data_IF_684721091597
#
_entry.id   IF_684721091597
#
_cell.length_a   1.000
_cell.length_b   1.000
_cell.length_c   1.000
_cell.angle_alpha   90.00
_cell.angle_beta   90.00
_cell.angle_gamma   90.00
#
_symmetry.space_group_name_H-M   'P 1'
#
loop_
_entity.id
_entity.type
_entity.pdbx_description
1 polymer ?
#
# COMPACT_ATOMS: atom_id res chain seq x y z
N UNK A 1 29.51 9.35 14.32
CA UNK A 1 27.75 8.85 13.74
C UNK A 1 27.52 7.73 12.88
N UNK A 2 27.32 6.81 13.46
CA UNK A 2 27.62 5.43 13.15
C UNK A 2 25.97 5.14 12.89
N UNK A 3 26.06 4.07 11.69
CA UNK A 3 24.92 3.13 11.07
C UNK A 3 23.40 3.66 11.50
N UNK A 4 22.60 3.17 10.27
CA UNK A 4 22.55 2.33 9.03
C UNK A 4 21.57 2.61 8.44
N UNK A 5 21.40 1.83 7.26
CA UNK A 5 20.64 1.69 5.94
C UNK A 5 20.81 0.57 5.33
N UNK A 6 20.32 -0.48 5.06
CA UNK A 6 20.04 -1.57 4.70
C UNK A 6 21.34 -2.35 3.65
N UNK A 7 21.71 -3.21 3.73
CA UNK A 7 22.15 -3.78 2.48
C UNK A 7 21.42 -4.69 1.66
N UNK A 8 21.78 -4.93 -0.07
CA UNK A 8 21.13 -5.09 -0.85
C UNK A 8 22.27 -5.75 -1.30
N UNK A 9 22.30 -7.08 -1.30
CA UNK A 9 23.23 -8.11 -2.19
C UNK A 9 21.65 -8.70 -2.67
N UNK A 10 22.22 -9.52 -3.41
CA UNK A 10 22.46 -11.12 -3.85
C UNK A 10 23.57 -11.51 -5.17
N UNK A 11 24.64 -12.42 -4.29
CA UNK A 11 25.01 -13.36 -4.97
C UNK A 11 25.21 -13.27 -6.45
N UNK A 12 26.84 -13.58 -6.38
CA UNK A 12 27.43 -14.29 -8.04
C UNK A 12 26.85 -15.97 -7.83
N UNK A 13 26.67 -16.33 -8.89
CA UNK A 13 26.90 -17.87 -9.61
C UNK A 13 27.18 -17.34 -10.83
N UNK A 14 28.54 -17.73 -11.32
CA UNK A 14 29.19 -18.49 -12.53
C UNK A 14 28.26 -19.62 -13.58
N UNK A 15 28.10 -19.99 -14.41
CA UNK A 15 28.10 -21.19 -15.15
C UNK A 15 27.20 -22.04 -14.88
N UNK A 16 26.53 -22.57 -15.68
CA UNK A 16 27.01 -23.01 -17.16
C UNK A 16 25.68 -23.66 -18.51
N UNK A 17 25.56 -23.46 -19.49
CA UNK A 17 24.87 -23.92 -20.44
C UNK A 17 24.82 -26.12 -20.10
N UNK A 18 23.52 -26.42 -20.37
CA UNK A 18 22.79 -27.17 -21.47
C UNK A 18 21.68 -27.80 -20.92
N UNK A 19 21.05 -28.26 -22.14
CA UNK A 19 20.29 -29.55 -21.82
C UNK A 19 18.37 -29.30 -21.70
N UNK A 20 17.92 -29.11 -22.98
CA UNK A 20 16.30 -29.79 -23.45
C UNK A 20 16.12 -30.75 -23.29
N UNK A 21 15.15 -31.03 -22.01
CA UNK A 21 14.05 -32.28 -22.78
C UNK A 21 12.86 -32.65 -21.30
N UNK A 22 11.70 -32.00 -21.96
CA UNK A 22 10.32 -32.92 -21.39
C UNK A 22 10.05 -33.13 -19.72
N UNK A 23 9.13 -32.38 -19.20
CA UNK A 23 8.42 -32.93 -18.18
C UNK A 23 7.14 -32.32 -18.03
N UNK A 24 6.04 -32.16 -18.48
CA UNK A 24 4.52 -31.75 -17.84
C UNK A 24 4.34 -32.69 -16.52
N UNK A 25 3.86 -31.59 -15.77
CA UNK A 25 3.19 -31.98 -14.24
C UNK A 25 3.57 -32.09 -12.97
N UNK A 26 3.99 -31.33 -12.59
CA UNK A 26 3.85 -30.93 -10.73
C UNK A 26 3.56 -29.37 -10.25
N UNK A 27 2.36 -29.06 -10.53
CA UNK A 27 2.02 -27.74 -9.64
C UNK A 27 2.77 -27.57 -8.25
N UNK A 28 2.57 -25.95 -7.80
CA UNK A 28 2.58 -25.59 -6.90
C UNK A 28 3.76 -25.74 -5.72
N UNK A 29 5.00 -24.83 -6.04
CA UNK A 29 5.44 -23.86 -5.18
C UNK A 29 7.03 -23.12 -5.73
N UNK A 30 7.72 -23.45 -6.93
CA UNK A 30 8.37 -22.65 -7.69
C UNK A 30 7.86 -21.50 -8.40
N UNK A 31 6.53 -21.32 -8.32
CA UNK A 31 5.77 -19.87 -9.09
C UNK A 31 5.89 -18.68 -7.93
N UNK A 32 5.86 -19.71 -6.69
CA UNK A 32 5.88 -18.27 -5.47
C UNK A 32 6.52 -18.15 -5.30
N UNK A 33 8.05 -17.92 -5.15
CA UNK A 33 9.46 -17.72 -4.98
C UNK A 33 10.13 -17.14 -5.52
N UNK A 34 9.71 -16.99 -7.27
CA UNK A 34 10.29 -15.90 -8.01
C UNK A 34 9.41 -15.30 -7.56
N UNK A 35 7.84 -15.14 -7.68
CA UNK A 35 7.37 -13.92 -7.20
C UNK A 35 7.82 -12.58 -5.83
N UNK A 36 8.04 -13.36 -4.76
CA UNK A 36 8.56 -13.14 -3.44
C UNK A 36 9.92 -12.41 -3.48
N UNK A 37 10.71 -12.77 -4.20
CA UNK A 37 12.19 -12.62 -4.44
C UNK A 37 11.95 -10.97 -5.00
N UNK A 38 10.96 -11.23 -6.18
CA UNK A 38 10.81 -9.32 -6.30
C UNK A 38 11.01 -8.45 -5.81
N UNK A 39 11.54 -7.78 -4.91
CA UNK A 39 11.45 -6.46 -4.30
C UNK A 39 10.56 -5.98 -5.01
N UNK A 40 9.55 -5.72 -5.15
CA UNK A 40 8.97 -4.28 -5.93
C UNK A 40 9.39 -4.22 -6.95
N UNK A 41 8.60 -3.97 -8.45
CA UNK A 41 8.71 -2.99 -9.90
C UNK A 41 8.08 -2.02 -9.82
N UNK A 42 8.49 -0.76 -9.19
CA UNK A 42 8.46 0.82 -9.42
C UNK A 42 9.63 1.23 -9.03
N UNK A 43 11.15 0.53 -8.73
CA UNK A 43 11.98 1.28 -7.87
C UNK A 43 12.60 2.24 -9.15
N UNK A 44 12.60 2.18 -10.30
CA UNK A 44 13.18 2.92 -10.73
C UNK A 44 12.17 4.34 -11.40
N UNK A 45 11.16 4.06 -11.29
CA UNK A 45 9.86 5.42 -11.21
C UNK A 45 10.11 5.97 -10.04
N UNK A 46 10.05 5.25 -8.87
CA UNK A 46 10.49 5.94 -7.44
C UNK A 46 11.92 6.53 -7.12
N UNK A 47 12.67 6.20 -7.67
CA UNK A 47 14.04 6.84 -8.20
C UNK A 47 14.20 8.02 -8.75
N UNK A 48 13.33 7.84 -9.77
CA UNK A 48 13.19 8.93 -10.55
C UNK A 48 12.46 10.06 -9.68
N UNK A 49 11.55 10.17 -9.67
CA UNK A 49 10.47 11.17 -8.92
C UNK A 49 11.60 11.36 -7.32
N UNK A 50 12.35 10.79 -6.41
CA UNK A 50 12.76 11.35 -5.76
C UNK A 50 14.47 12.37 -6.02
N UNK A 51 14.61 11.69 -6.89
CA UNK A 51 15.56 12.51 -7.81
C UNK A 51 15.46 13.64 -7.83
N UNK A 52 14.17 13.87 -8.85
CA UNK A 52 13.75 15.41 -9.33
C UNK A 52 12.88 16.05 -7.99
N UNK A 53 12.46 15.40 -7.37
CA UNK A 53 12.19 16.28 -5.68
C UNK A 53 13.59 16.99 -5.22
N UNK A 54 14.63 16.23 -5.16
CA UNK A 54 15.65 16.41 -4.53
C UNK A 54 16.70 17.26 -5.50
N UNK A 55 16.62 17.34 -6.39
CA UNK A 55 16.68 18.79 -7.95
C UNK A 55 16.33 19.69 -7.63
N UNK A 56 14.90 20.02 -6.93
CA UNK A 56 14.41 21.10 -7.14
C UNK A 56 14.55 21.72 -5.80
N UNK A 57 14.87 20.71 -4.78
CA UNK A 57 15.12 21.17 -3.25
C UNK A 57 16.63 21.77 -3.69
N UNK A 58 17.63 21.44 -4.61
CA UNK A 58 18.29 22.07 -4.32
C UNK A 58 18.44 23.29 -5.78
N UNK A 59 17.71 23.37 -5.87
CA UNK A 59 17.80 24.85 -7.35
C UNK A 59 18.17 24.60 -8.34
N UNK A 60 18.11 22.90 -9.03
CA UNK A 60 18.63 22.72 -10.27
C UNK A 60 17.77 23.21 -11.29
N UNK A 61 18.20 24.38 -11.90
CA UNK A 61 17.03 24.59 -13.05
C UNK A 61 17.83 24.18 -14.72
N UNK A 62 18.59 23.79 -14.92
CA UNK A 62 19.47 23.61 -15.85
C UNK A 62 19.09 21.90 -15.91
N UNK A 63 18.55 21.72 -17.08
CA UNK A 63 18.52 20.03 -17.61
C UNK A 63 19.97 19.46 -17.28
N UNK A 64 20.95 20.04 -17.81
CA UNK A 64 21.98 19.52 -18.00
C UNK A 64 22.63 18.85 -16.76
N UNK A 65 22.56 20.05 -15.90
CA UNK A 65 22.68 20.08 -14.44
C UNK A 65 22.07 18.53 -13.50
N UNK A 66 20.54 18.89 -14.01
CA UNK A 66 19.72 17.77 -13.56
C UNK A 66 20.43 16.10 -14.11
N UNK A 67 20.37 16.06 -15.16
CA UNK A 67 20.92 14.52 -15.47
C UNK A 67 22.00 14.37 -14.90
N UNK A 68 23.53 15.62 -14.99
CA UNK A 68 24.33 15.58 -14.40
C UNK A 68 24.01 14.84 -12.82
N UNK A 69 23.12 15.45 -11.71
CA UNK A 69 23.27 15.13 -10.43
C UNK A 69 22.55 13.45 -10.45
N UNK A 70 21.16 13.56 -11.43
CA UNK A 70 20.65 12.24 -11.36
C UNK A 70 21.76 11.00 -11.82
N UNK A 71 23.39 11.19 -12.53
CA UNK A 71 23.70 10.13 -13.05
C UNK A 71 24.44 9.91 -11.36
N UNK A 72 25.03 11.12 -10.87
CA UNK A 72 25.51 11.25 -10.03
C UNK A 72 25.02 10.55 -8.71
N UNK A 73 23.57 9.98 -8.46
CA UNK A 73 23.05 9.21 -7.99
C UNK A 73 22.68 7.95 -8.43
N UNK A 74 23.16 7.72 -9.52
CA UNK A 74 23.06 5.93 -9.82
C UNK A 74 24.16 5.30 -9.20
N UNK A 75 23.68 4.11 -9.01
CA UNK A 75 24.62 3.11 -8.20
C UNK A 75 24.76 1.31 -9.06
N UNK A 76 25.99 0.84 -9.35
CA UNK A 76 26.41 -0.47 -9.59
C UNK A 76 26.12 -0.43 -11.25
N UNK A 77 25.30 -1.79 -11.65
CA UNK A 77 25.24 -1.46 -12.70
C UNK A 77 24.38 -0.29 -13.77
N UNK A 78 23.53 0.11 -13.34
CA UNK A 78 22.75 1.50 -13.83
C UNK A 78 23.88 2.77 -13.84
N UNK A 79 24.85 2.68 -12.94
CA UNK A 79 26.19 4.11 -13.30
C UNK A 79 27.07 3.62 -14.29
N UNK A 80 27.63 2.44 -14.19
CA UNK A 80 28.34 1.41 -15.05
C UNK A 80 27.69 2.06 -16.68
N UNK A 81 26.27 1.76 -16.86
CA UNK A 81 25.34 2.13 -17.89
C UNK A 81 25.54 3.31 -18.77
N UNK A 82 25.61 4.20 -17.63
CA UNK A 82 25.32 5.78 -18.10
C UNK A 82 26.19 6.40 -18.22
N UNK A 83 27.47 5.95 -17.49
CA UNK A 83 29.15 6.49 -18.25
C UNK A 83 29.75 5.63 -19.10
N UNK A 84 28.93 4.34 -19.47
CA UNK A 84 29.52 3.78 -20.89
C UNK A 84 28.75 4.88 -21.88
N UNK A 85 27.41 5.14 -22.09
CA UNK A 85 26.64 5.50 -22.98
C UNK A 85 27.21 6.62 -23.27
N UNK A 86 28.07 7.71 -22.50
CA UNK A 86 28.73 9.01 -22.63
C UNK A 86 29.58 8.63 -23.05
N UNK A 87 30.73 7.76 -22.86
CA UNK A 87 32.16 7.17 -23.50
C UNK A 87 31.74 6.91 -24.91
N UNK A 88 30.25 6.29 -25.06
CA UNK A 88 30.40 6.41 -26.70
C UNK A 88 29.61 7.55 -27.58
N UNK A 89 29.22 7.62 -26.80
CA UNK A 89 28.15 9.31 -27.51
C UNK A 89 28.44 10.66 -26.12
N UNK A 90 29.23 11.29 -26.76
CA UNK A 90 29.11 12.87 -25.63
C UNK A 90 27.87 13.31 -25.27
N UNK A 91 26.75 13.14 -26.50
CA UNK A 91 26.00 13.74 -26.07
C UNK A 91 24.61 12.99 -26.06
N UNK A 92 25.22 11.69 -25.29
CA UNK A 92 24.11 10.88 -25.00
C UNK A 92 23.01 10.99 -23.99
N UNK A 93 22.88 11.91 -23.43
CA UNK A 93 21.64 12.63 -22.60
C UNK A 93 21.66 14.05 -22.82
N UNK A 94 20.99 14.77 -23.81
CA UNK A 94 21.19 16.12 -24.03
C UNK A 94 19.63 16.82 -23.05
N UNK A 95 18.81 15.89 -22.59
CA UNK A 95 17.71 16.63 -21.66
C UNK A 95 17.63 15.29 -20.65
N UNK A 96 16.94 16.13 -19.42
CA UNK A 96 16.25 15.15 -18.32
C UNK A 96 15.03 14.72 -18.93
N UNK A 97 14.79 14.67 -19.79
CA UNK A 97 13.45 13.54 -20.66
C UNK A 97 14.31 12.79 -21.62
N UNK A 98 14.95 13.09 -22.25
CA UNK A 98 15.98 11.66 -22.65
C UNK A 98 16.87 10.71 -22.01
N UNK A 99 16.95 11.56 -20.96
CA UNK A 99 17.40 10.63 -19.94
C UNK A 99 16.60 9.74 -18.84
N UNK A 100 15.52 9.96 -18.54
CA UNK A 100 14.30 9.61 -18.52
C UNK A 100 14.08 8.60 -19.04
N UNK A 101 13.63 8.42 -20.46
CA UNK A 101 13.03 7.63 -21.40
C UNK A 101 14.12 6.43 -21.22
N UNK A 102 15.67 7.03 -21.56
CA UNK A 102 16.36 5.69 -21.59
C UNK A 102 16.34 4.97 -20.85
N UNK A 103 16.62 5.54 -19.26
CA UNK A 103 16.80 4.92 -18.50
C UNK A 103 15.61 3.82 -17.82
N UNK A 104 14.83 4.58 -18.13
CA UNK A 104 13.31 3.69 -18.26
C UNK A 104 13.12 2.32 -19.18
N UNK A 105 13.74 2.33 -20.38
CA UNK A 105 13.97 1.31 -21.21
C UNK A 105 14.78 0.18 -21.13
N UNK A 106 15.95 0.87 -20.38
CA UNK A 106 16.53 -0.06 -19.91
C UNK A 106 16.48 -0.91 -18.39
N UNK A 107 15.89 -0.43 -17.70
CA UNK A 107 15.27 -0.83 -16.32
C UNK A 107 14.10 -0.99 -15.73
N UNK A 108 12.96 -0.69 -16.59
CA UNK A 108 11.94 -1.17 -16.74
C UNK A 108 11.02 -2.57 -17.58
N UNK A 109 11.30 -3.76 -16.74
CA UNK A 109 10.09 -4.74 -17.51
C UNK A 109 9.27 -4.13 -19.06
N UNK A 110 9.37 -4.75 -20.19
CA UNK A 110 8.12 -4.57 -21.07
C UNK A 110 7.22 -5.04 -20.64
N UNK A 111 6.56 -5.24 -20.01
CA UNK A 111 5.28 -5.95 -18.95
C UNK A 111 5.23 -5.67 -17.94
N UNK A 112 5.88 -3.82 -17.46
CA UNK A 112 5.74 -3.49 -15.94
C UNK A 112 4.18 -3.04 -15.67
N UNK A 113 3.48 -2.73 -16.47
CA UNK A 113 2.31 -2.54 -16.33
C UNK A 113 1.35 -3.60 -16.11
N UNK A 114 0.99 -4.95 -16.66
CA UNK A 114 0.71 -6.14 -16.20
C UNK A 114 1.45 -6.32 -14.65
N UNK A 115 2.73 -6.19 -14.26
CA UNK A 115 3.17 -6.39 -13.16
C UNK A 115 2.24 -5.56 -12.14
N UNK A 116 1.99 -4.47 -12.24
CA UNK A 116 2.02 -3.33 -11.22
C UNK A 116 0.49 -3.56 -11.63
N UNK A 117 -0.25 -3.86 -12.27
CA UNK A 117 -1.24 -4.47 -12.26
C UNK A 117 -1.73 -5.96 -11.03
N UNK A 118 -0.62 -6.97 -11.53
CA UNK A 118 -1.08 -7.70 -10.82
C UNK A 118 -0.54 -7.50 -9.09
N UNK A 119 0.40 -6.89 -9.09
CA UNK A 119 0.81 -6.56 -7.17
C UNK A 119 -0.74 -5.65 -6.91
N UNK A 120 -1.06 -4.82 -7.60
CA UNK A 120 -2.23 -3.94 -7.42
C UNK A 120 -3.43 -4.89 -6.30
N UNK A 121 -3.72 -5.85 -7.33
CA UNK A 121 -4.92 -7.18 -6.93
C UNK A 121 -4.59 -8.47 -6.27
N UNK A 122 -2.97 -8.35 -5.85
CA UNK A 122 -2.13 -9.42 -5.38
C UNK A 122 -1.96 -8.71 -4.03
N UNK A 123 -2.03 -6.82 -3.48
CA UNK A 123 -1.45 -6.83 -2.18
C UNK A 123 -2.60 -6.75 -1.01
N UNK A 124 -1.70 -7.35 0.23
CA UNK A 124 -2.87 -7.46 1.37
C UNK A 124 -2.32 -6.83 2.45
N UNK A 125 -3.19 -6.47 3.52
CA UNK A 125 -2.38 -5.41 4.64
C UNK A 125 -1.93 -6.86 5.38
N UNK A 126 -2.60 -8.15 5.45
CA UNK A 126 -1.73 -8.78 6.21
C UNK A 126 -1.42 -8.86 7.34
N UNK A 127 -0.05 -8.31 8.07
CA UNK A 127 0.15 -7.94 9.41
C UNK A 127 0.87 -6.55 9.43
N UNK A 128 0.57 -5.98 8.24
CA UNK A 128 1.41 -4.41 7.89
C UNK A 128 0.61 -3.52 8.41
N UNK A 129 1.01 -2.29 9.17
CA UNK A 129 -0.47 -1.58 9.77
C UNK A 129 -0.65 -1.12 8.46
N UNK A 130 -1.95 -0.35 8.43
CA UNK A 130 -3.13 -0.02 7.90
C UNK A 130 -2.04 1.16 6.73
N UNK A 131 -1.32 2.29 7.30
CA UNK A 131 -0.80 2.91 6.79
C UNK A 131 0.44 2.81 5.68
N UNK A 132 1.00 1.65 6.14
CA UNK A 132 1.90 0.78 5.29
C UNK A 132 1.07 0.42 3.81
N UNK A 133 0.15 -0.19 4.42
CA UNK A 133 -0.94 -0.66 3.01
C UNK A 133 -1.77 0.12 2.46
N UNK A 134 -2.07 1.22 2.96
CA UNK A 134 -2.41 2.51 2.04
C UNK A 134 -1.53 3.18 1.25
N UNK A 135 -0.67 3.30 2.12
CA UNK A 135 0.79 3.92 0.69
C UNK A 135 1.23 2.89 -0.21
N UNK A 136 1.24 1.51 -0.01
CA UNK A 136 1.45 0.71 -1.30
C UNK A 136 0.47 1.26 -1.91
N UNK A 137 -0.85 0.89 -1.54
CA UNK A 137 -2.22 0.98 -2.76
C UNK A 137 -2.03 2.15 -3.45
N UNK A 138 -1.86 3.11 -3.12
CA UNK A 138 -1.66 4.62 -3.74
C UNK A 138 -0.41 4.64 -3.93
N UNK A 139 0.61 4.23 -4.20
CA UNK A 139 2.14 3.75 -4.87
C UNK A 139 1.69 3.10 -6.16
N UNK A 140 0.97 2.03 -6.19
CA UNK A 140 0.65 1.12 -7.14
C UNK A 140 -0.33 1.53 -7.91
N UNK A 141 -1.22 2.34 -7.60
CA UNK A 141 -2.33 3.25 -8.44
C UNK A 141 -1.44 4.23 -9.06
N UNK A 142 -1.10 5.08 -8.47
CA UNK A 142 0.08 5.85 -9.12
C UNK A 142 0.70 5.62 -10.50
N UNK A 143 1.90 4.51 -9.71
CA UNK A 143 2.78 3.73 -11.02
C UNK A 143 1.65 3.14 -12.15
N UNK A 144 0.36 2.66 -12.52
CA UNK A 144 -0.41 2.50 -13.24
C UNK A 144 -0.95 3.84 -14.19
N UNK A 145 -0.25 4.19 -15.11
CA UNK A 145 -0.35 5.88 -15.78
C UNK A 145 -0.65 5.48 -17.08
N UNK A 146 -0.29 4.16 -17.70
CA UNK A 146 -0.67 4.14 -19.45
C UNK A 146 -2.45 3.61 -19.38
N UNK A 147 -2.58 2.72 -18.13
CA UNK A 147 -3.96 2.33 -18.33
C UNK A 147 -4.87 1.97 -17.04
N UNK A 148 -4.75 3.33 -16.31
CA UNK A 148 -5.89 3.77 -15.24
C UNK A 148 -6.76 2.66 -14.84
N UNK A 149 -6.38 2.66 -13.58
CA UNK A 149 -7.76 1.17 -13.27
C UNK A 149 -9.33 1.91 -12.85
N UNK A 150 -10.18 1.76 -12.97
CA UNK A 150 -11.54 2.19 -12.88
C UNK A 150 -11.80 2.36 -11.26
N UNK A 151 -12.46 2.81 -10.74
CA UNK A 151 -12.83 3.02 -9.38
C UNK A 151 -13.44 1.81 -8.78
N UNK A 152 -14.70 1.38 -9.59
CA UNK A 152 -15.21 0.07 -9.18
C UNK A 152 -14.40 -0.94 -9.39
N UNK A 153 -12.96 -1.57 -9.87
CA UNK A 153 -12.34 -2.27 -9.61
C UNK A 153 -11.27 -2.38 -8.41
N UNK A 154 -10.92 -0.79 -7.84
CA UNK A 154 -10.17 -0.77 -7.24
C UNK A 154 -10.66 -0.82 -5.83
N UNK A 155 -11.61 0.16 -5.53
CA UNK A 155 -12.03 -0.31 -4.23
C UNK A 155 -12.48 -1.07 -3.65
N UNK A 156 -13.13 -2.47 -4.44
CA UNK A 156 -13.29 -3.93 -4.24
C UNK A 156 -11.78 -4.52 -3.80
N UNK A 157 -10.98 -4.30 -4.86
CA UNK A 157 -9.24 -4.86 -4.51
C UNK A 157 -8.76 -4.34 -3.32
N UNK A 158 -9.17 -3.04 -3.00
CA UNK A 158 -8.18 -2.71 -1.67
C UNK A 158 -9.61 -3.34 -0.74
N UNK A 159 -10.49 -2.82 -0.23
CA UNK A 159 -11.37 -3.74 0.45
C UNK A 159 -11.04 -5.60 0.71
N UNK A 160 -10.98 -5.59 -0.34
CA UNK A 160 -10.70 -7.55 -0.08
C UNK A 160 -8.87 -7.49 0.60
N UNK A 161 -8.42 -6.62 0.52
CA UNK A 161 -7.03 -6.95 0.88
C UNK A 161 -6.96 -6.19 2.16
N UNK A 162 -8.21 -5.53 3.25
CA UNK A 162 -7.75 -4.92 4.46
C UNK A 162 -7.97 -6.33 4.98
N UNK A 163 -7.24 -6.29 6.23
CA UNK A 163 -7.61 -7.23 7.44
C UNK A 163 -8.07 -6.57 8.43
N UNK A 164 -7.89 -4.79 8.93
CA UNK A 164 -8.67 -3.99 9.82
C UNK A 164 -10.07 -4.19 9.55
N UNK A 165 -11.14 -4.92 11.08
CA UNK A 165 -11.79 -5.54 10.97
C UNK A 165 -12.84 -4.09 10.96
N UNK A 166 -12.73 -3.38 12.23
CA UNK A 166 -13.20 -2.37 12.47
C UNK A 166 -13.89 -1.02 10.91
N UNK A 167 -12.27 -0.98 10.12
CA UNK A 167 -11.95 -0.19 9.10
C UNK A 167 -12.75 -1.04 7.88
N UNK A 168 -13.23 -2.02 7.89
CA UNK A 168 -13.28 -3.24 6.97
C UNK A 168 -14.90 -3.15 6.75
N UNK A 169 -15.35 -3.31 8.26
CA UNK A 169 -17.24 -3.15 8.54
C UNK A 169 -17.55 -1.42 8.19
N UNK A 170 -16.97 -0.27 8.56
CA UNK A 170 -17.21 1.04 8.48
C UNK A 170 -17.44 1.32 6.76
N UNK A 171 -16.63 0.40 6.16
CA UNK A 171 -16.85 0.48 4.73
C UNK A 171 -17.92 -0.43 3.86
N UNK A 172 -18.22 -1.75 4.12
CA UNK A 172 -19.19 -1.69 3.90
C UNK A 172 -20.42 -1.23 4.26
N UNK A 173 -20.48 -0.45 5.24
CA UNK A 173 -21.95 0.71 5.60
C UNK A 173 -22.16 2.07 4.89
N UNK A 174 -20.89 2.58 4.54
CA UNK A 174 -20.70 3.72 3.73
C UNK A 174 -20.77 3.66 2.36
N UNK A 175 -20.39 2.24 1.86
CA UNK A 175 -20.53 2.05 0.64
C UNK A 175 -19.40 3.08 -0.32
N UNK A 176 -18.07 2.99 0.27
CA UNK A 176 -17.60 4.32 -0.80
C UNK A 176 -17.36 4.20 -2.64
N UNK A 177 -17.34 5.38 -3.05
CA UNK A 177 -17.83 5.52 -5.03
C UNK A 177 -16.01 5.44 -5.72
N UNK A 178 -15.24 6.05 -4.44
CA UNK A 178 -13.77 6.17 -4.96
C UNK A 178 -12.82 5.23 -3.58
N UNK A 179 -11.62 4.78 -4.56
CA UNK A 179 -10.60 4.52 -3.67
C UNK A 179 -9.99 5.54 -2.40
N UNK A 180 -10.24 6.34 -3.13
CA UNK A 180 -9.49 7.72 -1.71
C UNK A 180 -10.43 7.57 -0.83
N UNK A 181 -11.64 7.75 -1.06
CA UNK A 181 -12.37 7.70 -0.09
C UNK A 181 -12.69 6.88 0.84
N UNK A 182 -12.48 5.31 0.00
CA UNK A 182 -12.58 4.39 1.25
C UNK A 182 -11.14 4.37 1.99
N UNK A 183 -10.52 4.82 1.71
CA UNK A 183 -8.99 5.26 2.27
C UNK A 183 -9.23 6.32 3.48
N UNK A 184 -10.02 7.16 3.07
CA UNK A 184 -10.08 8.05 4.42
C UNK A 184 -10.76 7.34 5.29
N UNK A 185 -12.16 7.03 4.78
CA UNK A 185 -12.75 6.15 5.82
C UNK A 185 -12.21 5.17 6.68
N UNK A 186 -11.13 4.40 6.25
CA UNK A 186 -10.41 3.49 6.40
C UNK A 186 -9.68 3.91 7.85
N UNK A 187 -8.92 5.22 7.45
CA UNK A 187 -8.05 5.65 8.32
C UNK A 187 -8.65 6.66 9.36
N UNK A 188 -9.62 6.56 9.45
CA UNK A 188 -10.43 7.66 10.62
C UNK A 188 -11.06 6.47 11.21
N UNK A 189 -11.57 5.27 11.04
CA UNK A 189 -12.00 4.31 11.57
C UNK A 189 -10.70 3.78 12.69
N UNK A 190 -9.56 3.70 11.71
CA UNK A 190 -8.48 3.08 12.43
C UNK A 190 -8.00 4.07 13.90
N UNK A 191 -8.12 5.46 13.38
CA UNK A 191 -7.94 6.26 14.74
C UNK A 191 -9.07 6.22 16.01
N UNK A 192 -10.05 6.18 15.31
CA UNK A 192 -11.17 6.21 16.77
C UNK A 192 -10.89 4.74 16.95
N UNK A 193 -10.74 3.67 16.95
CA UNK A 193 -10.54 2.47 17.09
C UNK A 193 -9.01 2.18 18.46
N UNK A 194 -8.13 2.81 18.25
CA UNK A 194 -7.10 3.42 18.44
C UNK A 194 -7.07 4.10 20.26
N UNK A 195 -7.88 4.83 19.53
CA UNK A 195 -8.35 6.05 20.49
C UNK A 195 -9.22 5.38 21.41
N UNK A 196 -10.34 4.38 21.76
CA UNK A 196 -10.98 4.08 22.23
C UNK A 196 -10.31 2.83 22.74
N UNK A 197 -9.19 2.25 22.57
CA UNK A 197 -8.41 1.44 22.94
C UNK A 197 -7.54 2.22 24.18
N UNK A 198 -6.69 3.22 23.45
CA UNK A 198 -6.37 4.16 24.49
C UNK A 198 -6.99 4.43 25.84
N UNK A 199 -8.38 4.62 25.87
CA UNK A 199 -9.00 5.50 27.01
C UNK A 199 -9.32 4.40 28.15
N UNK A 200 -9.29 3.82 29.29
CA UNK A 200 -9.60 2.64 30.08
C UNK A 200 -10.96 2.97 30.10
N UNK A 201 -11.77 1.86 29.98
CA UNK A 201 -13.18 2.25 30.05
C UNK A 201 -13.14 2.70 31.61
N UNK A 202 -13.73 4.33 31.68
CA UNK A 202 -14.16 4.16 32.94
C UNK A 202 -15.17 3.14 33.73
N UNK A 203 -14.70 2.47 34.35
CA UNK A 203 -16.05 1.81 35.50
C UNK A 203 -16.82 2.55 35.48
N UNK A 204 -18.41 2.87 35.40
CA UNK A 204 -19.26 3.27 35.65
C UNK A 204 -19.48 3.56 37.45
N UNK A 205 -18.68 4.47 38.46
CA UNK A 205 -18.40 4.29 39.48
C UNK A 205 -20.12 3.71 40.00
N UNK A 206 -20.18 2.82 40.67
CA UNK A 206 -21.40 2.20 40.75
C UNK A 206 -21.61 2.84 42.37
N UNK A 207 -22.05 3.99 42.50
CA UNK A 207 -22.29 4.68 43.91
C UNK A 207 -23.74 5.96 43.32
N UNK A 208 -24.84 5.43 44.11
CA UNK A 208 -25.76 6.56 44.07
C UNK A 208 -27.02 6.63 43.03
N UNK A 209 -27.29 5.65 42.51
CA UNK A 209 -28.65 5.46 42.34
C UNK A 209 -28.85 4.00 41.99
N UNK A 210 -28.71 3.01 43.02
CA UNK A 210 -29.65 1.64 42.70
C UNK A 210 -31.02 1.89 42.72
N UNK A 211 -30.97 1.99 41.05
CA UNK A 211 -32.39 1.69 40.36
C UNK A 211 -33.45 0.89 40.98
N UNK A 212 -34.30 1.23 41.87
CA UNK A 212 -35.11 -0.14 42.85
C UNK A 212 -36.03 -0.78 41.27
N UNK A 213 -35.83 -1.90 41.09
CA UNK A 213 -36.06 -3.35 40.34
C UNK A 213 -38.40 -2.58 40.27
N UNK A 214 -38.37 -2.25 39.30
CA UNK A 214 -39.68 -2.36 39.35
C UNK A 214 -40.73 -3.29 39.86
N UNK A 215 -41.34 -2.47 41.61
CA UNK A 215 -42.12 -3.77 42.24
C UNK A 215 -43.42 -4.09 41.36
N UNK A 216 -43.84 -5.02 40.68
CA UNK A 216 -44.68 -5.27 39.78
C UNK A 216 -45.83 -6.10 40.62
N UNK A 217 -45.48 -5.80 41.71
CA UNK A 217 -46.97 -6.12 42.98
C UNK A 217 -48.36 -4.95 43.24
N UNK A 218 -47.40 -3.23 42.82
CA UNK A 218 -48.69 -2.35 42.70
C UNK A 218 -49.52 -2.09 42.20
N UNK A 219 -49.93 -2.96 41.11
CA UNK A 219 -50.56 -3.15 39.72
C UNK A 219 -51.77 -4.35 40.08
N UNK A 220 -51.33 -5.69 40.92
CA UNK A 220 -52.50 -6.58 40.98
C UNK A 220 -53.12 -6.42 41.99
N UNK A 221 -52.79 -5.14 43.23
CA UNK A 221 -53.74 -4.85 44.32
C UNK A 221 -54.84 -4.19 43.56
N UNK A 222 -54.65 -3.08 42.27
CA UNK A 222 -55.68 -2.17 42.07
C UNK A 222 -56.98 -2.89 41.46
N UNK A 223 -56.82 -3.64 40.78
CA UNK A 223 -57.78 -4.77 39.42
C UNK A 223 -58.70 -5.92 40.10
N UNK A 224 -58.22 -5.85 41.48
CA UNK A 224 -59.41 -6.68 42.63
C UNK A 224 -60.43 -6.16 43.13
N UNK A 225 -60.28 -4.58 43.76
CA UNK A 225 -61.23 -3.70 44.21
C UNK A 225 -62.44 -3.12 43.57
N UNK A 226 -62.39 -3.60 42.47
CA UNK A 226 -63.29 -2.84 41.34
C UNK A 226 -64.53 -3.28 41.18
N UNK A 227 -64.48 -4.71 41.42
CA UNK A 227 -65.72 -5.78 41.04
C UNK A 227 -66.41 -6.41 42.43
N UNK A 228 -66.38 -5.72 43.37
CA UNK A 228 -67.59 -6.63 44.63
C UNK A 228 -68.54 -5.52 44.53
N UNK A 229 -69.15 -4.48 44.25
CA UNK A 229 -70.14 -3.26 44.49
C UNK A 229 -71.14 -3.53 43.65
N UNK A 230 -71.61 -4.79 43.13
CA UNK A 230 -72.93 -4.23 42.47
C UNK A 230 -74.03 -5.43 42.16
N UNK A 231 -74.45 -6.02 43.38
CA UNK A 231 -75.75 -6.23 43.60
C UNK A 231 -76.58 -5.40 44.95
#
# INVERSE_FOLDING_TARGET
MSFCASRIEPRRSTELLSHYRSGLFSRGLLGWTLLNSMALPPTIVRWHLAVEQCGVAQLIEDDTRMVSYAMYHLRGKASEWAYSALMTESKAFPSGAIFKTKIRAMYQPPTNEVLLQACFFSSRQAQRSLQEYVQEMRSLSAYISVGPLPEPIKVPTFLNGLRHVPARQALFRKVPSTMEEAIEIALVEDKSYKSALATPWQKPTTEMYAATPMKLATWMLSTTTAASAAI
#
